data_IF_779273878991
#
_entry.id   IF_779273878991
#
_cell.length_a   1.000
_cell.length_b   1.000
_cell.length_c   1.000
_cell.angle_alpha   90.00
_cell.angle_beta   90.00
_cell.angle_gamma   90.00
#
_symmetry.space_group_name_H-M   'P 1'
#
loop_
_entity.id
_entity.type
_entity.pdbx_description
1 polymer ?
#
# COMPACT_ATOMS: atom_id res chain seq x y z
N UNK A 1 58.98 -11.87 -12.70
CA UNK A 1 57.97 -10.90 -13.42
C UNK A 1 57.70 -10.37 -12.58
N UNK A 2 57.51 -9.16 -12.79
CA UNK A 2 56.89 -7.77 -12.38
C UNK A 2 56.23 -7.00 -13.57
N UNK A 3 55.38 -7.28 -13.77
CA UNK A 3 54.74 -6.87 -15.01
C UNK A 3 54.38 -5.36 -14.58
N UNK A 4 55.08 -4.32 -15.23
CA UNK A 4 54.74 -2.90 -15.25
C UNK A 4 53.13 -3.00 -16.46
N UNK A 5 52.70 -2.03 -15.79
CA UNK A 5 50.63 -1.79 -15.92
C UNK A 5 51.24 -0.22 -16.20
N UNK A 6 51.25 -0.15 -17.20
CA UNK A 6 51.30 1.75 -17.89
C UNK A 6 50.42 2.88 -17.40
N UNK A 7 50.81 3.22 -17.14
CA UNK A 7 49.99 5.04 -17.07
C UNK A 7 49.59 5.08 -18.46
N UNK A 8 47.70 4.99 -18.18
CA UNK A 8 47.17 5.80 -19.02
C UNK A 8 46.78 7.44 -18.60
N UNK A 9 47.21 8.35 -18.42
CA UNK A 9 47.13 9.51 -18.04
C UNK A 9 45.87 10.14 -19.30
N UNK A 10 44.37 9.70 -19.11
CA UNK A 10 43.70 10.43 -20.26
C UNK A 10 44.01 12.18 -20.00
N UNK A 11 44.40 12.53 -20.65
CA UNK A 11 44.39 13.91 -21.58
C UNK A 11 43.24 14.40 -21.89
N UNK A 12 42.09 15.16 -20.84
CA UNK A 12 41.07 15.47 -21.13
C UNK A 12 41.12 16.80 -21.99
N UNK A 13 41.86 16.32 -22.90
CA UNK A 13 41.14 18.15 -23.76
C UNK A 13 40.25 19.03 -23.46
N UNK A 14 40.45 20.10 -23.05
CA UNK A 14 39.46 20.77 -22.40
C UNK A 14 38.70 21.85 -23.57
N UNK A 15 37.74 21.71 -24.36
CA UNK A 15 37.07 22.34 -25.27
C UNK A 15 36.92 23.35 -24.72
N UNK A 16 37.39 24.34 -24.92
CA UNK A 16 37.27 25.78 -24.77
C UNK A 16 36.27 26.67 -25.36
N UNK A 17 34.95 26.21 -24.45
CA UNK A 17 33.62 26.66 -24.58
C UNK A 17 33.73 28.20 -25.34
N UNK A 18 33.78 28.58 -26.22
CA UNK A 18 33.21 29.88 -26.68
C UNK A 18 32.27 29.94 -26.10
N UNK A 19 32.11 31.41 -25.46
CA UNK A 19 30.37 32.18 -24.81
C UNK A 19 29.70 32.34 -26.14
N UNK A 20 28.66 31.52 -26.42
CA UNK A 20 27.75 32.06 -27.69
C UNK A 20 26.90 33.17 -26.92
N UNK A 21 27.23 33.79 -27.12
CA UNK A 21 26.20 35.64 -26.33
C UNK A 21 25.24 35.43 -28.01
N UNK A 22 24.67 34.95 -27.76
CA UNK A 22 23.45 34.79 -28.39
C UNK A 22 22.39 36.61 -28.38
N UNK A 23 22.73 37.42 -28.88
CA UNK A 23 21.91 38.62 -29.04
C UNK A 23 20.55 38.20 -29.77
N UNK A 24 19.84 38.87 -29.30
CA UNK A 24 18.53 38.86 -30.14
C UNK A 24 17.92 40.19 -30.67
N UNK A 25 18.28 39.66 -32.14
CA UNK A 25 18.04 40.85 -33.54
C UNK A 25 16.55 41.02 -33.93
N UNK A 26 16.15 42.18 -33.79
CA UNK A 26 15.03 42.24 -34.02
C UNK A 26 15.34 42.60 -35.65
N UNK A 27 14.56 42.06 -37.17
CA UNK A 27 14.77 42.03 -38.50
C UNK A 27 13.51 43.12 -38.79
N UNK A 28 13.47 43.84 -39.43
CA UNK A 28 12.66 44.49 -40.12
C UNK A 28 12.63 44.56 -41.60
N UNK A 29 11.75 43.56 -42.30
CA UNK A 29 11.62 43.64 -43.73
C UNK A 29 11.53 45.27 -44.30
N UNK A 30 11.97 46.18 -45.32
CA UNK A 30 12.08 47.08 -45.51
C UNK A 30 10.84 47.53 -46.72
N UNK A 31 10.91 46.15 -47.17
CA UNK A 31 9.62 46.35 -48.74
C UNK A 31 8.37 46.11 -47.45
N UNK A 32 8.19 45.22 -46.80
CA UNK A 32 6.74 44.57 -46.30
C UNK A 32 6.56 45.06 -44.89
N UNK A 33 7.47 45.41 -44.04
CA UNK A 33 7.50 45.86 -42.48
C UNK A 33 7.32 44.91 -41.77
N UNK A 34 7.49 43.53 -42.44
CA UNK A 34 7.35 42.42 -41.18
C UNK A 34 8.27 42.52 -40.48
N UNK A 35 8.45 42.13 -39.11
CA UNK A 35 9.25 41.96 -38.08
C UNK A 35 9.34 40.52 -37.89
N UNK A 36 10.38 40.05 -37.37
CA UNK A 36 11.26 39.04 -37.40
C UNK A 36 11.88 38.76 -36.29
N UNK A 37 12.56 37.95 -35.26
CA UNK A 37 13.19 37.95 -34.24
C UNK A 37 14.24 36.83 -34.49
N UNK A 38 15.62 37.23 -34.61
CA UNK A 38 16.54 36.25 -34.41
C UNK A 38 17.56 36.16 -33.51
N UNK A 39 18.44 34.94 -33.25
CA UNK A 39 19.60 35.20 -32.80
C UNK A 39 20.71 35.01 -33.27
N UNK A 40 20.75 35.04 -34.46
CA UNK A 40 21.36 35.12 -35.74
C UNK A 40 21.64 36.29 -36.62
N UNK A 41 22.19 36.63 -37.65
CA UNK A 41 22.28 37.64 -38.61
C UNK A 41 20.58 37.80 -39.13
N UNK A 42 20.03 38.81 -39.73
CA UNK A 42 19.57 39.04 -40.36
C UNK A 42 19.51 39.02 -42.00
N UNK A 43 18.31 38.42 -42.88
CA UNK A 43 18.52 38.29 -43.98
C UNK A 43 18.51 40.01 -44.74
N UNK A 44 19.23 39.39 -45.98
CA UNK A 44 19.17 40.41 -46.77
C UNK A 44 18.27 41.47 -47.17
N UNK A 45 18.23 42.92 -47.09
CA UNK A 45 16.79 43.47 -47.13
C UNK A 45 16.10 44.05 -46.30
N UNK A 46 16.43 43.60 -44.91
CA UNK A 46 15.88 43.68 -43.78
C UNK A 46 17.13 44.16 -42.57
N UNK A 47 16.33 45.65 -42.10
CA UNK A 47 16.67 46.70 -40.99
C UNK A 47 16.86 45.81 -40.07
N UNK A 48 18.57 45.27 -39.42
CA UNK A 48 18.35 44.59 -38.16
C UNK A 48 18.72 45.87 -36.91
N UNK A 49 18.01 45.87 -35.44
CA UNK A 49 18.25 46.21 -34.37
C UNK A 49 18.18 45.26 -33.66
N UNK A 50 19.17 45.33 -32.51
CA UNK A 50 19.37 44.84 -31.30
C UNK A 50 18.17 44.95 -30.24
N UNK A 51 17.57 44.00 -29.87
CA UNK A 51 15.96 43.95 -29.09
C UNK A 51 16.71 45.09 -27.56
N UNK A 52 17.59 44.24 -26.92
CA UNK A 52 18.21 44.65 -25.89
C UNK A 52 19.83 44.91 -26.28
N UNK A 53 20.41 46.04 -25.68
CA UNK A 53 21.52 46.46 -25.56
C UNK A 53 22.76 45.40 -25.59
N UNK A 54 24.06 45.01 -25.90
CA UNK A 54 24.91 44.20 -24.95
C UNK A 54 25.37 45.01 -24.05
N UNK A 55 24.77 44.66 -23.15
CA UNK A 55 26.15 44.62 -21.52
C UNK A 55 27.15 45.29 -22.28
N UNK A 56 27.82 46.51 -21.60
CA UNK A 56 29.43 46.25 -21.71
C UNK A 56 30.18 45.50 -20.77
N UNK A 57 31.84 45.08 -21.08
CA UNK A 57 32.32 44.49 -20.76
C UNK A 57 32.72 44.77 -19.15
N UNK A 58 32.59 46.40 -18.85
CA UNK A 58 32.10 46.74 -17.20
C UNK A 58 31.40 46.22 -16.89
N UNK A 59 30.10 46.25 -16.87
CA UNK A 59 29.03 46.15 -16.57
C UNK A 59 28.90 44.10 -16.24
N UNK A 60 29.39 43.87 -16.96
CA UNK A 60 29.66 42.15 -17.17
C UNK A 60 30.74 41.94 -16.27
N UNK A 61 31.55 42.73 -15.94
CA UNK A 61 32.63 42.07 -14.90
C UNK A 61 31.84 42.27 -13.68
N UNK A 62 31.04 44.02 -13.04
CA UNK A 62 30.58 43.99 -11.97
C UNK A 62 29.46 42.89 -11.75
N UNK A 63 28.76 42.55 -12.68
CA UNK A 63 27.87 41.66 -12.15
C UNK A 63 28.64 40.07 -11.49
N UNK A 64 29.82 39.69 -12.38
CA UNK A 64 30.34 38.48 -12.06
C UNK A 64 30.72 38.78 -10.77
N UNK A 65 31.76 39.51 -10.02
CA UNK A 65 32.30 40.33 -8.65
C UNK A 65 30.89 40.08 -7.96
N UNK A 66 29.83 40.76 -8.05
CA UNK A 66 28.11 40.89 -7.46
C UNK A 66 28.00 38.90 -6.69
N UNK A 67 27.99 38.92 -8.22
CA UNK A 67 27.41 37.18 -7.80
C UNK A 67 28.79 36.63 -7.06
N UNK A 68 30.00 36.95 -7.38
CA UNK A 68 30.86 35.98 -6.27
C UNK A 68 30.35 36.18 -4.74
N UNK A 69 30.52 37.38 -4.69
CA UNK A 69 30.31 38.32 -3.12
C UNK A 69 29.02 37.56 -2.65
N UNK A 70 27.80 37.57 -3.35
CA UNK A 70 26.95 36.66 -2.70
C UNK A 70 27.08 35.03 -2.67
N UNK A 71 27.75 34.69 -3.49
CA UNK A 71 28.21 32.85 -3.38
C UNK A 71 28.90 33.08 -1.97
N UNK A 72 30.21 33.77 -1.93
CA UNK A 72 30.39 33.55 -0.85
C UNK A 72 29.85 34.21 0.63
N UNK A 73 29.10 34.80 1.18
CA UNK A 73 28.36 35.26 1.59
C UNK A 73 27.10 34.26 2.09
N UNK A 74 26.47 33.43 1.16
CA UNK A 74 25.44 32.21 1.23
C UNK A 74 26.64 31.09 1.69
N UNK A 75 28.14 30.85 1.22
CA UNK A 75 28.69 30.05 1.40
C UNK A 75 29.03 29.91 3.49
N UNK A 76 29.54 31.41 3.54
CA UNK A 76 29.46 31.40 4.87
C UNK A 76 28.30 31.12 6.45
N UNK A 77 27.35 31.59 5.72
CA UNK A 77 26.14 31.16 6.20
C UNK A 77 25.74 30.19 6.56
N UNK A 78 25.66 29.09 5.43
CA UNK A 78 25.74 27.44 5.64
C UNK A 78 26.95 26.96 6.41
N UNK A 79 28.23 27.50 6.38
CA UNK A 79 28.91 26.72 7.29
C UNK A 79 28.98 27.20 8.69
N UNK A 80 28.12 28.39 8.89
CA UNK A 80 27.81 28.83 10.01
C UNK A 80 26.34 28.14 10.69
N UNK A 81 25.52 27.83 9.59
CA UNK A 81 23.95 27.47 10.61
C UNK A 81 24.64 25.62 10.36
N UNK A 82 25.15 24.70 10.00
CA UNK A 82 25.68 23.46 9.87
C UNK A 82 26.93 23.44 10.93
N UNK A 83 27.76 24.63 11.49
CA UNK A 83 28.12 24.20 12.83
C UNK A 83 27.29 24.20 13.89
N UNK A 84 26.17 25.22 13.61
CA UNK A 84 25.42 25.33 15.18
C UNK A 84 24.25 24.45 15.26
N UNK A 85 24.15 23.56 14.02
CA UNK A 85 23.32 22.54 13.69
C UNK A 85 23.99 21.45 14.84
N UNK A 86 25.44 21.31 14.44
CA UNK A 86 25.93 20.16 14.78
C UNK A 86 26.35 20.14 16.24
N UNK A 87 26.49 21.39 16.53
CA UNK A 87 26.53 21.78 18.52
C UNK A 87 25.46 21.61 18.80
N UNK A 88 24.27 21.87 18.44
CA UNK A 88 23.03 21.57 18.78
C UNK A 88 22.50 19.85 18.67
N UNK A 89 22.59 19.32 17.77
CA UNK A 89 22.56 18.26 17.90
C UNK A 89 23.67 17.10 18.73
N UNK A 90 24.91 17.75 19.04
CA UNK A 90 25.68 17.14 20.37
C UNK A 90 25.24 17.69 21.93
N UNK A 91 24.93 18.81 21.45
CA UNK A 91 24.57 18.91 22.92
C UNK A 91 22.90 18.37 23.48
N UNK A 92 22.08 18.18 22.22
CA UNK A 92 21.15 16.82 22.54
C UNK A 92 21.26 15.64 22.75
N UNK A 93 22.38 15.11 22.03
CA UNK A 93 22.72 13.92 22.30
C UNK A 93 23.50 13.52 23.66
N UNK A 94 24.07 14.29 23.92
CA UNK A 94 24.34 14.86 25.75
C UNK A 94 23.41 14.84 26.85
N UNK A 95 22.30 14.99 26.31
CA UNK A 95 21.06 15.52 27.12
C UNK A 95 19.97 13.99 27.31
N UNK A 96 20.28 13.38 26.21
CA UNK A 96 19.70 12.39 26.01
C UNK A 96 19.78 11.23 26.39
N UNK A 97 21.45 11.48 26.57
CA UNK A 97 22.32 10.52 27.22
C UNK A 97 21.55 10.48 28.93
N UNK A 98 22.31 11.77 29.14
CA UNK A 98 21.97 12.24 30.75
C UNK A 98 20.70 11.54 31.14
N UNK A 99 19.73 11.81 30.27
CA UNK A 99 18.12 11.33 30.69
C UNK A 99 18.16 9.51 30.98
N UNK A 100 18.45 9.57 30.16
CA UNK A 100 18.72 7.83 30.18
C UNK A 100 19.63 7.02 30.65
N UNK A 101 20.63 7.97 31.24
CA UNK A 101 21.40 7.15 32.44
C UNK A 101 19.98 7.67 33.77
N UNK A 102 19.81 8.82 33.88
CA UNK A 102 18.85 8.71 35.15
C UNK A 102 17.63 8.02 34.90
N UNK A 103 17.12 7.80 33.89
CA UNK A 103 16.02 6.79 33.86
C UNK A 103 16.54 5.25 33.88
N UNK A 104 17.46 5.14 34.10
CA UNK A 104 18.06 2.95 34.40
C UNK A 104 18.64 3.67 35.65
N UNK A 105 19.29 4.56 36.40
CA UNK A 105 19.40 5.19 37.80
C UNK A 105 18.36 4.83 38.36
N UNK A 106 17.12 5.19 37.97
CA UNK A 106 16.03 5.10 38.64
C UNK A 106 15.19 3.91 38.45
N UNK A 107 15.25 3.16 37.53
CA UNK A 107 14.66 1.85 37.55
C UNK A 107 14.76 1.12 38.66
N UNK A 108 13.41 0.58 38.92
CA UNK A 108 13.59 -0.93 39.81
C UNK A 108 14.23 -1.67 39.38
N UNK A 109 15.18 -1.79 40.83
CA UNK A 109 15.99 -3.20 40.63
C UNK A 109 14.94 -4.30 40.15
N UNK A 110 15.80 -5.39 39.47
CA UNK A 110 15.25 -6.64 39.28
C UNK A 110 15.09 -7.46 40.60
N UNK A 111 13.83 -7.40 40.85
CA UNK A 111 13.13 -8.01 42.19
C UNK A 111 13.24 -9.72 41.45
N UNK A 112 13.74 -10.54 42.56
CA UNK A 112 13.49 -12.13 42.32
C UNK A 112 12.03 -12.49 42.63
N UNK A 113 10.73 -12.31 41.75
CA UNK A 113 9.76 -12.20 42.00
C UNK A 113 9.59 -14.07 42.47
N UNK A 114 10.54 -15.04 41.59
CA UNK A 114 10.38 -16.37 41.68
C UNK A 114 10.45 -17.00 43.34
N UNK A 115 11.53 -15.96 43.87
CA UNK A 115 11.70 -16.14 45.39
C UNK A 115 10.50 -15.21 46.31
N UNK A 116 9.51 -14.90 45.67
CA UNK A 116 8.80 -13.61 46.49
C UNK A 116 7.74 -14.83 47.31
N UNK A 117 7.64 -14.24 48.48
CA UNK A 117 6.15 -15.10 49.36
C UNK A 117 4.83 -15.51 48.55
N UNK A 118 4.74 -14.27 47.46
CA UNK A 118 4.01 -14.08 46.85
C UNK A 118 3.42 -15.37 45.52
N UNK A 119 4.83 -15.41 45.08
CA UNK A 119 4.98 -16.73 44.20
C UNK A 119 4.83 -17.77 44.83
N UNK A 120 5.51 -17.93 46.23
CA UNK A 120 5.15 -19.44 47.08
C UNK A 120 3.84 -19.83 47.45
N UNK A 121 2.88 -18.75 47.87
CA UNK A 121 1.47 -18.49 47.90
C UNK A 121 0.88 -19.21 46.78
N UNK A 122 0.91 -18.69 45.70
CA UNK A 122 0.57 -18.48 44.43
C UNK A 122 0.46 -20.40 44.31
N UNK A 123 1.78 -20.24 44.26
CA UNK A 123 2.28 -22.06 43.64
C UNK A 123 1.07 -23.24 44.70
N UNK A 124 1.32 -22.96 45.71
CA UNK A 124 0.70 -23.61 46.92
C UNK A 124 -0.94 -23.63 46.75
N UNK A 125 -1.32 -22.65 45.47
CA UNK A 125 -2.73 -22.60 45.47
C UNK A 125 -2.84 -23.03 44.10
N UNK A 126 -1.99 -23.13 42.96
CA UNK A 126 -1.99 -23.98 42.05
C UNK A 126 -2.24 -25.73 42.02
N UNK A 127 -0.96 -25.72 43.39
CA UNK A 127 -0.97 -27.29 43.31
C UNK A 127 -2.15 -27.83 44.30
N UNK A 128 -3.06 -26.94 44.80
CA UNK A 128 -4.27 -27.33 45.81
C UNK A 128 -5.14 -27.73 44.82
N UNK A 129 -5.38 -26.85 43.33
CA UNK A 129 -6.60 -27.02 42.26
C UNK A 129 -5.90 -27.95 41.44
N UNK A 130 -4.70 -28.32 41.35
CA UNK A 130 -4.23 -29.02 40.30
C UNK A 130 -4.50 -30.45 41.14
N UNK A 131 -4.34 -30.36 42.29
CA UNK A 131 -4.83 -32.48 43.07
C UNK A 131 -6.07 -32.06 43.05
N UNK A 132 -7.30 -31.30 42.96
CA UNK A 132 -8.55 -31.59 43.26
C UNK A 132 -9.15 -31.92 41.71
N UNK A 133 -8.45 -32.17 40.69
CA UNK A 133 -9.17 -32.54 39.06
C UNK A 133 -9.15 -34.30 39.17
N UNK A 134 -9.52 -35.17 40.33
CA UNK A 134 -10.40 -35.99 40.16
C UNK A 134 -11.11 -36.48 38.98
N UNK A 135 -12.32 -35.32 38.77
CA UNK A 135 -13.02 -35.62 37.54
C UNK A 135 -13.13 -33.92 36.67
N UNK A 136 -12.36 -34.06 35.58
CA UNK A 136 -11.88 -32.79 34.35
C UNK A 136 -13.41 -32.58 34.28
N UNK A 137 -14.13 -31.25 34.79
CA UNK A 137 -15.01 -30.56 34.47
C UNK A 137 -14.35 -29.55 33.91
N UNK A 138 -15.27 -28.84 32.40
CA UNK A 138 -14.98 -27.43 31.94
C UNK A 138 -14.68 -25.97 32.92
N UNK A 139 -15.61 -26.44 34.58
CA UNK A 139 -15.65 -25.32 35.35
C UNK A 139 -14.09 -25.87 35.89
N UNK A 140 -13.63 -26.79 36.13
CA UNK A 140 -12.25 -27.46 37.18
C UNK A 140 -11.21 -26.65 35.97
N UNK A 141 -11.40 -26.65 34.69
CA UNK A 141 -9.89 -26.30 33.59
C UNK A 141 -10.24 -24.76 33.70
N UNK A 142 -11.49 -24.25 33.77
CA UNK A 142 -10.85 -23.06 33.93
C UNK A 142 -10.45 -22.23 35.44
N UNK A 143 -10.47 -23.06 36.29
CA UNK A 143 -10.04 -22.71 37.67
C UNK A 143 -8.46 -23.08 37.94
N UNK A 144 -8.47 -23.78 37.19
CA UNK A 144 -6.82 -24.57 36.80
C UNK A 144 -5.88 -23.10 35.84
N UNK A 145 -6.63 -23.00 34.83
CA UNK A 145 -5.86 -21.78 34.21
C UNK A 145 -6.13 -20.57 34.65
N UNK A 146 -6.76 -20.04 35.07
CA UNK A 146 -7.02 -18.98 35.93
C UNK A 146 -5.41 -18.73 37.30
N UNK A 147 -5.31 -20.40 38.34
CA UNK A 147 -4.86 -20.14 38.52
C UNK A 147 -3.38 -20.41 38.36
N UNK A 148 -3.41 -20.90 37.55
CA UNK A 148 -1.65 -20.42 36.28
C UNK A 148 -1.58 -19.32 36.12
N UNK A 149 -2.35 -18.59 35.33
CA UNK A 149 -1.98 -17.51 35.48
C UNK A 149 -1.54 -16.59 36.74
N UNK A 150 -1.95 -16.99 37.62
CA UNK A 150 -1.82 -15.64 39.08
C UNK A 150 -0.74 -16.25 39.41
N UNK A 151 0.21 -17.90 39.27
CA UNK A 151 0.89 -18.16 39.46
C UNK A 151 2.04 -17.46 38.66
N UNK A 152 2.13 -17.48 37.21
CA UNK A 152 3.10 -16.55 36.71
C UNK A 152 2.95 -15.08 36.80
N UNK A 153 1.55 -14.58 37.27
CA UNK A 153 1.90 -13.13 37.48
C UNK A 153 2.79 -12.57 38.65
N UNK A 154 2.35 -13.97 39.52
CA UNK A 154 2.94 -13.25 41.42
C UNK A 154 5.12 -14.10 40.69
N UNK A 155 5.19 -14.89 40.21
CA UNK A 155 6.47 -15.70 40.18
C UNK A 155 7.52 -15.13 38.94
N UNK A 156 6.94 -14.44 38.05
CA UNK A 156 7.39 -13.84 36.53
C UNK A 156 7.66 -12.33 37.00
N UNK A 157 6.80 -11.93 37.47
CA UNK A 157 6.73 -10.97 37.40
C UNK A 157 5.96 -9.83 36.24
N UNK A 158 6.10 -8.64 36.20
CA UNK A 158 4.52 -8.04 35.08
C UNK A 158 5.57 -8.14 33.95
N UNK A 159 6.98 -7.89 33.88
CA UNK A 159 7.53 -8.20 32.92
C UNK A 159 7.33 -9.66 32.11
N UNK A 160 7.97 -10.20 32.43
CA UNK A 160 7.54 -12.08 32.16
C UNK A 160 6.03 -12.51 31.97
N UNK A 161 5.33 -12.13 33.47
CA UNK A 161 3.74 -12.59 32.64
C UNK A 161 3.48 -11.82 31.69
N UNK A 162 3.98 -10.49 31.14
CA UNK A 162 3.24 -10.03 29.44
C UNK A 162 3.58 -10.54 28.19
N UNK A 163 4.96 -11.17 28.90
CA UNK A 163 5.76 -11.84 27.31
C UNK A 163 4.80 -13.66 27.08
N UNK A 164 4.80 -14.04 28.86
CA UNK A 164 4.08 -15.41 28.29
C UNK A 164 2.82 -15.52 27.86
N UNK A 165 1.62 -14.25 28.28
CA UNK A 165 0.49 -13.87 27.60
C UNK A 165 0.48 -13.28 26.24
N UNK A 166 1.44 -12.70 25.72
CA UNK A 166 1.65 -12.50 24.41
C UNK A 166 1.96 -14.03 23.86
N UNK A 167 2.81 -14.94 23.75
CA UNK A 167 2.85 -16.13 23.78
C UNK A 167 1.60 -16.74 23.48
N UNK A 168 0.60 -16.63 24.53
CA UNK A 168 -0.61 -17.17 24.97
C UNK A 168 -0.92 -16.72 23.58
N UNK A 169 -1.32 -15.48 23.47
CA UNK A 169 -2.34 -14.77 22.49
C UNK A 169 -1.69 -14.94 21.28
N UNK A 170 -0.43 -15.85 20.56
CA UNK A 170 0.23 -15.64 19.16
C UNK A 170 0.27 -17.25 19.51
N UNK A 171 -0.57 -18.18 20.14
CA UNK A 171 -0.70 -19.93 19.68
C UNK A 171 -1.92 -19.60 19.29
N UNK A 172 -1.62 -20.58 18.30
CA UNK A 172 -3.19 -20.82 17.02
C UNK A 172 -3.96 -21.95 17.91
N UNK A 173 -5.12 -21.51 18.58
CA UNK A 173 -6.36 -22.22 19.07
C UNK A 173 -6.70 -23.10 17.61
N UNK A 174 -6.20 -24.26 18.26
CA UNK A 174 -6.50 -25.83 17.25
C UNK A 174 -8.09 -26.06 17.46
N UNK A 175 -8.71 -25.59 16.53
CA UNK A 175 -10.43 -25.98 17.13
C UNK A 175 -10.26 -27.61 16.34
N UNK A 176 -10.07 -28.45 17.01
CA UNK A 176 -10.26 -29.58 16.89
C UNK A 176 -11.95 -29.92 16.59
N UNK A 177 -12.14 -29.72 15.12
CA UNK A 177 -13.60 -29.84 14.54
C UNK A 177 -13.06 -31.66 14.96
N UNK A 178 -14.23 -32.22 15.57
CA UNK A 178 -14.78 -33.29 15.95
C UNK A 178 -15.19 -34.20 13.92
N UNK A 179 -14.27 -34.85 13.65
CA UNK A 179 -14.62 -35.83 12.27
C UNK A 179 -16.38 -35.57 12.08
N UNK A 180 -16.78 -34.85 10.97
CA UNK A 180 -18.34 -35.13 11.31
C UNK A 180 -18.44 -36.55 10.52
N UNK A 181 -19.05 -36.77 12.37
CA UNK A 181 -20.20 -37.95 12.16
C UNK A 181 -21.55 -37.62 11.20
N UNK A 182 -21.00 -38.31 9.58
CA UNK A 182 -21.99 -38.17 8.91
C UNK A 182 -23.33 -37.16 8.60
N UNK A 183 -22.79 -35.79 8.25
CA UNK A 183 -23.73 -34.87 7.69
C UNK A 183 -24.76 -35.77 6.71
N UNK A 184 -26.09 -35.88 7.16
CA UNK A 184 -27.35 -36.10 6.18
C UNK A 184 -27.31 -35.04 5.18
N UNK A 185 -26.23 -35.81 3.40
CA UNK A 185 -26.41 -34.53 2.66
C UNK A 185 -28.43 -33.94 2.58
N UNK A 186 -28.42 -33.62 3.14
CA UNK A 186 -30.10 -32.67 2.70
C UNK A 186 -29.58 -32.28 1.12
N UNK A 187 -30.39 -32.19 0.09
CA UNK A 187 -30.11 -32.03 -1.10
C UNK A 187 -30.01 -30.57 -1.61
N UNK A 188 -29.03 -29.54 -1.89
CA UNK A 188 -29.07 -28.66 -2.15
C UNK A 188 -30.50 -28.34 -2.74
N UNK A 189 -30.81 -26.63 -2.24
CA UNK A 189 -32.06 -26.25 -2.56
C UNK A 189 -32.31 -25.31 -4.25
N UNK A 190 -31.17 -25.67 -4.94
CA UNK A 190 -30.71 -25.19 -5.89
C UNK A 190 -30.30 -26.43 -7.04
N UNK A 191 -30.97 -27.03 -8.07
CA UNK A 191 -30.94 -27.60 -9.67
C UNK A 191 -29.50 -26.82 -9.97
N UNK A 192 -28.56 -27.83 -10.20
CA UNK A 192 -27.14 -27.59 -10.68
C UNK A 192 -27.75 -27.52 -12.37
N UNK A 193 -27.96 -26.35 -13.05
CA UNK A 193 -28.31 -25.84 -13.99
C UNK A 193 -27.80 -27.41 -15.58
N UNK A 194 -28.95 -28.22 -15.41
CA UNK A 194 -28.81 -29.42 -16.66
C UNK A 194 -29.02 -28.90 -17.81
N UNK A 195 -28.25 -29.54 -18.93
CA UNK A 195 -28.42 -29.20 -20.46
C UNK A 195 -29.46 -28.42 -20.71
N UNK A 196 -29.42 -27.37 -21.51
CA UNK A 196 -30.59 -26.07 -21.82
C UNK A 196 -31.64 -26.84 -22.88
N UNK A 197 -32.71 -27.43 -21.81
CA UNK A 197 -34.08 -27.78 -23.11
C UNK A 197 -34.29 -27.21 -24.14
N UNK A 198 -33.86 -27.49 -25.01
CA UNK A 198 -35.00 -26.86 -26.42
C UNK A 198 -36.19 -25.69 -26.00
N UNK A 199 -36.04 -24.85 -26.02
CA UNK A 199 -37.33 -23.93 -25.73
C UNK A 199 -38.61 -24.69 -26.53
N UNK A 200 -39.64 -24.84 -26.15
CA UNK A 200 -41.53 -25.58 -26.87
C UNK A 200 -41.53 -25.15 -27.59
N UNK A 201 -41.43 -24.70 -29.27
CA UNK A 201 -42.74 -24.80 -30.32
C UNK A 201 -43.45 -25.45 -30.64
N UNK A 202 -44.63 -25.33 -31.36
CA UNK A 202 -45.71 -26.03 -31.99
C UNK A 202 -45.33 -26.60 -33.07
N UNK A 203 -45.23 -27.55 -33.34
CA UNK A 203 -44.98 -27.82 -34.62
C UNK A 203 -45.99 -28.25 -35.40
N UNK A 204 -47.60 -29.14 -34.55
CA UNK A 204 -48.40 -28.91 -35.37
C UNK A 204 -49.63 -28.76 -34.97
N UNK A 205 -50.99 -28.18 -35.75
CA UNK A 205 -52.11 -27.81 -35.11
C UNK A 205 -53.11 -28.47 -35.68
N UNK A 206 -54.10 -29.25 -35.24
CA UNK A 206 -54.99 -29.89 -35.73
C UNK A 206 -56.76 -28.92 -35.30
N UNK A 207 -57.90 -29.08 -35.64
CA UNK A 207 -58.65 -28.32 -35.54
C UNK A 207 -59.17 -28.20 -34.10
N UNK A 208 -59.17 -28.86 -32.99
CA UNK A 208 -59.29 -28.39 -31.46
C UNK A 208 -58.16 -27.85 -30.86
N UNK A 209 -56.75 -28.78 -31.00
CA UNK A 209 -55.57 -29.08 -30.36
C UNK A 209 -54.51 -28.55 -31.39
N UNK A 210 -53.14 -28.11 -30.29
CA UNK A 210 -51.84 -27.90 -30.87
C UNK A 210 -50.72 -28.75 -30.42
N UNK A 211 -49.49 -29.66 -30.77
CA UNK A 211 -48.32 -29.98 -30.71
C UNK A 211 -47.66 -29.56 -30.16
N UNK A 212 -46.71 -29.06 -29.42
CA UNK A 212 -45.37 -29.12 -29.17
C UNK A 212 -44.06 -29.81 -29.88
N UNK A 213 -43.03 -29.69 -29.92
CA UNK A 213 -41.73 -30.16 -30.29
C UNK A 213 -41.09 -31.43 -29.36
N UNK A 214 -42.02 -31.11 -28.04
CA UNK A 214 -41.86 -32.44 -27.10
C UNK A 214 -42.68 -33.22 -26.70
N UNK A 215 -43.71 -32.60 -27.20
CA UNK A 215 -44.94 -33.65 -27.49
C UNK A 215 -45.97 -33.26 -26.10
N UNK A 216 -46.32 -31.78 -26.12
CA UNK A 216 -47.27 -31.63 -24.95
C UNK A 216 -48.40 -31.21 -26.33
N UNK A 217 -49.46 -31.47 -26.02
CA UNK A 217 -50.88 -31.08 -26.30
C UNK A 217 -51.36 -30.19 -25.50
N UNK A 218 -52.22 -28.56 -26.69
CA UNK A 218 -52.66 -27.96 -25.91
C UNK A 218 -54.10 -27.25 -26.76
N UNK A 219 -54.86 -26.76 -26.13
CA UNK A 219 -56.38 -26.82 -26.75
C UNK A 219 -56.14 -25.30 -27.81
N UNK A 220 -56.85 -25.05 -28.73
CA UNK A 220 -56.87 -24.48 -29.89
C UNK A 220 -57.32 -22.73 -29.31
N UNK A 221 -58.17 -23.41 -28.94
CA UNK A 221 -59.44 -21.94 -28.39
C UNK A 221 -59.65 -22.07 -26.66
N UNK A 222 -59.09 -20.43 -25.78
CA UNK A 222 -59.10 -20.39 -24.90
C UNK A 222 -58.15 -20.08 -24.30
N UNK A 223 -57.77 -19.72 -22.73
CA UNK A 223 -56.29 -19.18 -22.17
C UNK A 223 -55.78 -20.29 -22.13
N UNK A 224 -55.25 -21.35 -23.30
CA UNK A 224 -54.46 -21.96 -23.31
C UNK A 224 -52.98 -21.11 -23.44
N UNK A 225 -52.06 -21.43 -22.03
CA UNK A 225 -51.16 -20.69 -21.84
C UNK A 225 -50.11 -21.93 -22.47
N UNK A 226 -49.44 -20.80 -23.84
CA UNK A 226 -48.09 -21.16 -23.96
C UNK A 226 -47.14 -20.24 -23.78
N UNK A 227 -45.95 -21.19 -22.62
CA UNK A 227 -44.52 -20.45 -22.37
C UNK A 227 -44.01 -20.48 -23.65
N UNK A 228 -43.89 -18.68 -24.10
CA UNK A 228 -42.87 -17.93 -25.00
C UNK A 228 -41.51 -16.94 -23.94
N UNK A 229 -41.00 -16.40 -24.46
CA UNK A 229 -39.75 -15.65 -24.31
C UNK A 229 -40.13 -14.11 -23.46
N UNK A 230 -41.51 -13.39 -23.61
CA UNK A 230 -42.29 -12.47 -23.15
C UNK A 230 -43.32 -12.81 -21.96
N UNK A 231 -43.38 -14.04 -21.86
CA UNK A 231 -44.72 -14.25 -21.27
C UNK A 231 -45.68 -15.45 -21.95
N UNK A 232 -47.01 -15.27 -21.57
CA UNK A 232 -48.04 -16.26 -21.90
C UNK A 232 -48.73 -15.57 -23.37
N UNK A 233 -48.48 -16.44 -24.36
CA UNK A 233 -49.13 -16.11 -25.79
C UNK A 233 -50.60 -16.56 -25.75
N UNK A 234 -51.27 -15.91 -26.38
CA UNK A 234 -53.33 -16.14 -26.61
C UNK A 234 -53.00 -16.30 -28.30
N UNK A 235 -53.06 -17.56 -28.65
CA UNK A 235 -53.79 -17.96 -30.40
C UNK A 235 -54.65 -17.12 -30.29
N UNK A 236 -54.53 -16.72 -31.89
CA UNK A 236 -55.34 -15.06 -32.67
C UNK A 236 -55.28 -16.29 -34.14
N UNK A 237 -56.52 -17.14 -34.41
CA UNK A 237 -56.66 -17.35 -35.39
C UNK A 237 -56.07 -18.69 -35.14
N UNK A 238 -55.33 -19.60 -35.12
CA UNK A 238 -54.65 -20.93 -35.04
C UNK A 238 -53.05 -20.24 -35.68
N UNK A 239 -52.64 -18.94 -35.72
CA UNK A 239 -51.17 -18.73 -36.09
C UNK A 239 -51.12 -18.11 -34.38
N UNK A 240 -50.03 -18.41 -33.98
CA UNK A 240 -49.09 -17.95 -32.60
C UNK A 240 -47.71 -17.26 -33.32
N UNK A 241 -48.02 -16.08 -33.76
CA UNK A 241 -46.84 -15.13 -33.24
C UNK A 241 -46.13 -14.85 -31.84
N UNK A 242 -45.68 -15.11 -31.36
CA UNK A 242 -45.04 -15.06 -29.91
C UNK A 242 -44.91 -13.86 -29.84
#
# INVERSE_FOLDING_TARGET
MPGHVFSHAALCLSLLALPAAAQVLRCTDTQTGKVTYTDGTCAGGTAAREVEARKSPEELQQERELAAEALERKQQRLEAEALAAETQARRNAERDRARAAQAAANAPQPQDYARSPECARSRRNFDLVAAGLSRSTYDQELRLEAAQRQMDLDCLGPQGYAEVEKNRAAQPRVVVVPPSRHRPLFPDPFPQAGPVQPKPRLTQCGDFRCTDNLGNTYPRVGPGRFPGPGGVCRSNGGQAPC
#
